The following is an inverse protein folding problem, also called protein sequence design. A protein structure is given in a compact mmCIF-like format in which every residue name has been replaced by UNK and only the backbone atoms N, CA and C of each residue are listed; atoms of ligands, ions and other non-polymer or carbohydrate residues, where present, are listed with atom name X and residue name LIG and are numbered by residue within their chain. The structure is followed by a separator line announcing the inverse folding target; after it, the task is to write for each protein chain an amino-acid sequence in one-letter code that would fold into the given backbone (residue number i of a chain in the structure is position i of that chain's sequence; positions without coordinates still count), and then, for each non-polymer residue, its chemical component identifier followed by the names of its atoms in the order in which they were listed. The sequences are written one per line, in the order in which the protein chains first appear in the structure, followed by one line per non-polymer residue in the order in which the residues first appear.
data_IF_603866587141
#
_entry.id   IF_603866587141
#
_cell.length_a   1.000
_cell.length_b   1.000
_cell.length_c   1.000
_cell.angle_alpha   90.00
_cell.angle_beta   90.00
_cell.angle_gamma   90.00
#
_symmetry.space_group_name_H-M   'P 1'
#
loop_
_entity.id
_entity.type
_entity.pdbx_description
1 polymer ?
#
# COMPACT_ATOMS: atom_id res chain seq x y z
N UNK A 1 1.73 22.73 0.83
CA UNK A 1 2.88 22.52 0.33
C UNK A 1 3.28 21.21 -0.61
N UNK A 2 3.66 20.57 -1.70
CA UNK A 2 3.08 19.83 -2.46
C UNK A 2 4.45 18.63 -1.97
N UNK A 3 3.71 17.51 -1.30
CA UNK A 3 4.64 16.69 -0.79
C UNK A 3 5.54 15.69 -2.71
N UNK A 4 6.94 16.04 -2.34
CA UNK A 4 7.68 15.30 -3.74
C UNK A 4 7.80 14.10 -3.36
N UNK A 5 7.56 13.16 -4.04
CA UNK A 5 8.36 11.88 -4.28
C UNK A 5 9.26 11.48 -4.42
N UNK A 6 10.24 10.58 -3.68
CA UNK A 6 11.11 10.27 -4.10
C UNK A 6 11.05 9.05 -5.25
N UNK A 7 12.21 8.54 -6.23
CA UNK A 7 11.84 7.27 -6.91
C UNK A 7 11.90 6.28 -5.94
N UNK A 8 13.22 6.05 -5.27
CA UNK A 8 13.23 5.05 -3.77
C UNK A 8 11.75 4.65 -3.01
N UNK A 9 11.26 5.61 -2.71
CA UNK A 9 9.24 5.75 -1.77
C UNK A 9 8.56 4.74 -2.74
N UNK A 10 8.49 5.35 -4.07
CA UNK A 10 7.60 5.05 -5.34
C UNK A 10 7.99 3.60 -5.84
N UNK A 11 9.50 3.66 -5.60
CA UNK A 11 9.78 1.70 -6.35
C UNK A 11 9.56 0.72 -4.97
N UNK A 12 9.96 1.23 -3.52
CA UNK A 12 8.88 0.69 -2.43
C UNK A 12 7.83 0.22 -2.79
N UNK A 13 7.18 1.21 -2.35
CA UNK A 13 5.41 1.02 -2.94
C UNK A 13 5.05 0.31 -3.67
N UNK A 14 5.88 -0.09 -4.80
CA UNK A 14 5.51 -0.98 -6.18
C UNK A 14 6.09 -2.11 -5.86
N UNK A 15 6.43 -2.66 -4.55
CA UNK A 15 7.11 -4.05 -4.11
C UNK A 15 5.89 -5.20 -3.77
N UNK A 16 6.48 -6.40 -3.93
CA UNK A 16 5.40 -7.40 -3.85
C UNK A 16 4.63 -7.54 -2.45
N UNK A 17 5.34 -6.95 -1.32
CA UNK A 17 4.82 -6.50 0.05
C UNK A 17 3.68 -5.44 -0.01
N UNK A 18 3.63 -4.66 -0.71
CA UNK A 18 2.85 -3.35 -1.06
C UNK A 18 1.74 -3.60 -1.70
N UNK A 19 1.97 -2.99 -3.35
CA UNK A 19 0.67 -3.25 -4.13
C UNK A 19 0.15 -4.51 -4.16
N UNK A 20 0.93 -5.04 -4.39
CA UNK A 20 0.91 -6.86 -4.80
C UNK A 20 -0.60 -7.56 -3.52
N UNK A 21 0.41 -6.94 -2.12
CA UNK A 21 -0.71 -7.38 -0.70
C UNK A 21 -1.90 -6.89 -0.90
N UNK A 22 -2.76 -5.83 -1.72
CA UNK A 22 -3.79 -5.51 -2.16
C UNK A 22 -4.61 -6.39 -2.38
N UNK A 23 -3.84 -7.79 -3.32
CA UNK A 23 -4.41 -9.27 -3.70
C UNK A 23 -4.48 -10.21 -2.65
N UNK A 24 -5.94 -10.38 -2.02
CA UNK A 24 -5.82 -11.25 -0.86
C UNK A 24 -5.42 -12.78 -1.64
N UNK A 25 -5.66 -13.55 -2.55
CA UNK A 25 -4.47 -14.62 -3.20
C UNK A 25 -3.02 -14.37 -2.98
N UNK A 26 -2.60 -13.26 -3.72
CA UNK A 26 -1.11 -13.19 -3.34
C UNK A 26 -1.05 -13.41 -2.45
N UNK A 27 -1.95 -12.57 -1.42
CA UNK A 27 -1.18 -12.44 0.49
C UNK A 27 -0.92 -13.77 1.06
N UNK A 28 -2.09 -14.55 1.14
CA UNK A 28 -2.84 -16.05 1.49
C UNK A 28 -1.74 -16.92 0.99
N UNK A 29 -0.89 -17.30 -0.40
CA UNK A 29 -0.30 -18.01 -0.89
C UNK A 29 1.44 -17.47 -0.37
N UNK A 30 1.69 -16.50 -0.28
CA UNK A 30 2.81 -15.88 0.87
C UNK A 30 3.07 -16.09 1.89
N UNK A 31 1.88 -16.15 2.62
CA UNK A 31 1.53 -16.52 3.97
C UNK A 31 1.64 -18.22 4.20
N UNK A 32 1.15 -18.72 3.23
CA UNK A 32 1.27 -20.43 3.15
C UNK A 32 2.93 -20.66 2.74
N UNK A 33 3.48 -19.78 1.69
CA UNK A 33 4.75 -20.38 1.71
C UNK A 33 5.92 -19.74 3.34
N UNK A 34 5.19 -19.55 4.02
CA UNK A 34 5.82 -18.92 5.52
C UNK A 34 6.32 -17.69 5.12
N UNK A 35 5.90 -16.67 4.07
CA UNK A 35 6.59 -15.10 4.51
C UNK A 35 5.40 -14.60 5.01
N UNK A 36 5.86 -13.44 6.03
CA UNK A 36 5.16 -12.86 6.68
C UNK A 36 4.73 -11.25 5.94
N UNK A 37 3.44 -11.37 5.54
CA UNK A 37 2.71 -10.80 4.55
C UNK A 37 1.76 -9.94 4.96
N UNK A 38 1.26 -8.76 4.96
CA UNK A 38 -0.32 -8.34 5.49
C UNK A 38 -0.96 -7.82 4.50
N UNK A 39 -2.22 -7.57 4.62
CA UNK A 39 -3.27 -7.60 3.75
C UNK A 39 -3.01 -5.62 3.45
N UNK A 40 -3.25 -5.22 2.18
CA UNK A 40 -3.27 -3.90 2.38
C UNK A 40 -4.83 -3.16 1.82
N UNK A 41 -4.87 -2.47 2.69
CA UNK A 41 -6.56 -2.12 2.43
C UNK A 41 -6.57 -0.32 2.81
N UNK A 42 -7.91 -0.30 2.50
CA UNK A 42 -8.19 1.30 2.23
C UNK A 42 -9.29 1.42 3.32
N UNK A 43 -9.00 0.94 4.44
CA UNK A 43 -9.60 1.52 5.79
C UNK A 43 -9.44 2.79 6.30
N UNK A 44 -10.90 3.69 6.84
CA UNK A 44 -10.27 4.88 7.29
C UNK A 44 -9.82 4.74 8.33
N UNK A 45 -10.32 4.20 9.52
CA UNK A 45 -10.08 4.17 11.15
C UNK A 45 -8.62 3.23 11.08
N UNK A 46 -8.87 3.14 12.32
CA UNK A 46 -7.35 2.35 12.91
C UNK A 46 -8.23 1.04 13.42
N UNK A 47 -9.25 0.63 13.31
CA UNK A 47 -9.52 -0.70 13.43
C UNK A 47 -9.10 -1.82 12.20
N UNK A 48 -8.04 -2.29 12.17
CA UNK A 48 -7.33 -2.77 11.15
C UNK A 48 -8.00 -4.58 12.57
N UNK A 49 -8.07 -5.70 11.49
CA UNK A 49 -7.62 -6.81 11.41
C UNK A 49 -6.34 -7.08 12.09
N UNK A 50 -5.75 -8.24 12.93
CA UNK A 50 -4.21 -8.50 13.02
C UNK A 50 -3.37 -8.66 11.93
N UNK A 51 -3.94 -8.78 10.48
CA UNK A 51 -2.95 -8.86 9.43
C UNK A 51 -3.11 -8.14 8.52
N UNK A 52 -4.34 -6.81 8.56
CA UNK A 52 -4.30 -5.76 7.72
C UNK A 52 -3.57 -4.99 8.08
N UNK A 53 -3.32 -4.00 7.16
CA UNK A 53 -2.32 -2.49 7.03
C UNK A 53 -2.66 -1.76 6.34
N UNK A 54 -3.40 0.14 6.74
CA UNK A 54 -3.58 0.88 5.83
C UNK A 54 -2.32 2.37 6.01
N UNK A 55 -1.50 1.95 6.04
CA UNK A 55 -0.50 2.72 6.82
C UNK A 55 1.04 1.49 6.39
N UNK A 56 2.00 2.59 4.92
CA UNK A 56 2.99 1.96 4.39
C UNK A 56 4.30 2.92 5.17
N UNK A 57 5.04 2.34 5.99
CA UNK A 57 6.22 2.99 5.71
C UNK A 57 7.32 2.51 5.00
N UNK A 58 7.95 3.78 4.59
CA UNK A 58 9.25 3.49 3.65
C UNK A 58 10.60 3.14 4.33
N UNK A 59 11.78 2.72 4.14
CA UNK A 59 12.74 2.42 4.45
C UNK A 59 13.07 4.09 5.24
N UNK A 60 13.04 5.44 4.51
CA UNK A 60 13.95 6.19 4.93
C UNK A 60 12.33 6.71 6.27
N UNK A 61 11.49 6.10 6.34
CA UNK A 61 11.00 6.19 7.67
C UNK A 61 9.32 7.13 7.17
N UNK A 62 9.14 7.91 6.07
CA UNK A 62 8.06 8.15 5.76
C UNK A 62 6.82 7.07 5.32
N UNK A 63 5.66 7.92 5.60
CA UNK A 63 4.62 7.44 5.96
C UNK A 63 3.74 7.85 5.22
N UNK A 64 3.10 7.21 4.89
CA UNK A 64 1.63 7.06 3.37
C UNK A 64 0.49 6.13 4.12
N UNK A 65 -0.55 6.76 4.12
CA UNK A 65 -1.99 6.27 4.22
C UNK A 65 -2.74 5.80 3.18
N UNK A 66 -3.15 4.78 2.98
CA UNK A 66 -3.85 4.09 1.85
C UNK A 66 -4.86 4.55 1.79
N UNK A 67 -5.29 4.90 0.55
CA UNK A 67 -6.63 5.88 0.44
C UNK A 67 -7.74 5.03 -0.57
N UNK A 68 -7.15 4.28 -1.01
CA UNK A 68 -7.82 3.58 -1.92
C UNK A 68 -7.14 2.12 -2.44
N UNK A 69 -7.96 1.19 -2.65
CA UNK A 69 -7.02 -0.21 -3.13
C UNK A 69 -8.46 -0.84 -3.92
N UNK A 70 -7.76 -1.59 -4.91
CA UNK A 70 -8.74 -2.55 -6.07
C UNK A 70 -7.49 -3.63 -6.65
N UNK A 71 -8.62 -4.68 -6.52
CA UNK A 71 -7.76 -5.60 -7.47
C UNK A 71 -8.67 -6.56 -8.58
N UNK A 72 -8.09 -7.07 -9.50
CA UNK A 72 -8.64 -7.50 -10.10
C UNK A 72 -8.54 -9.28 -10.90
N UNK A 73 -8.99 -10.29 -10.38
CA UNK A 73 -7.94 -11.19 -10.52
C UNK A 73 -8.29 -11.48 -11.89
N UNK A 74 -8.90 -11.23 -12.89
CA UNK A 74 -9.48 -12.10 -14.09
C UNK A 74 -8.34 -11.12 -14.87
N UNK A 75 -7.64 -10.01 -14.71
CA UNK A 75 -6.71 -9.30 -15.27
C UNK A 75 -5.20 -9.44 -14.62
N UNK A 76 -5.15 -9.52 -13.71
CA UNK A 76 -4.21 -9.72 -12.49
C UNK A 76 -3.86 -8.23 -11.98
N UNK A 77 -4.34 -7.42 -12.25
CA UNK A 77 -4.23 -6.02 -11.78
C UNK A 77 -4.11 -5.88 -10.30
N UNK A 78 -3.76 -5.23 -9.98
CA UNK A 78 -3.47 -4.77 -8.45
C UNK A 78 -3.30 -2.75 -8.47
N UNK A 79 -4.04 -2.47 -7.71
CA UNK A 79 -3.75 -1.02 -7.67
C UNK A 79 -4.41 -0.27 -5.99
N UNK A 80 -3.66 0.54 -5.79
CA UNK A 80 -3.25 1.39 -4.61
C UNK A 80 -3.48 3.10 -4.70
N UNK A 81 -4.44 4.03 -4.37
CA UNK A 81 -3.76 5.46 -3.84
C UNK A 81 -3.46 5.46 -2.70
N UNK A 82 -2.20 6.34 -2.29
CA UNK A 82 -1.54 7.11 -1.35
C UNK A 82 -1.16 8.06 -1.06
N UNK A 83 -1.90 8.84 0.13
CA UNK A 83 -1.30 9.96 0.42
C UNK A 83 -0.35 9.85 1.53
N UNK A 84 0.76 11.05 1.48
CA UNK A 84 1.70 10.93 2.42
C UNK A 84 1.07 11.53 3.62
N UNK A 85 1.68 11.06 4.45
CA UNK A 85 1.60 11.45 6.21
C UNK A 85 2.58 12.53 6.11
N UNK A 86 2.32 13.94 6.43
CA UNK A 86 3.16 15.07 6.95
C UNK A 86 3.14 16.12 8.02
N UNK A 87 4.08 15.77 8.73
CA UNK A 87 3.98 16.60 10.13
C UNK A 87 2.30 16.32 11.02
N UNK A 88 2.47 14.89 10.79
CA UNK A 88 1.42 13.94 11.38
C UNK A 88 -0.31 14.03 10.68
N UNK A 89 -0.30 15.13 9.65
CA UNK A 89 -1.77 15.02 9.04
C UNK A 89 -1.54 14.13 7.35
N UNK A 90 -2.61 13.61 7.02
CA UNK A 90 -2.59 13.62 6.09
C UNK A 90 -2.96 14.25 4.55
N UNK A 91 -1.90 14.40 3.77
CA UNK A 91 -1.56 15.54 2.42
C UNK A 91 -2.61 14.65 1.57
N UNK A 92 -3.92 14.97 1.36
CA UNK A 92 -4.57 14.57 0.12
C UNK A 92 -4.46 15.66 -1.25
N UNK A 93 -3.47 16.47 -0.94
CA UNK A 93 -3.69 16.81 -2.24
C UNK A 93 -1.85 16.16 -3.19
N UNK A 94 -1.29 15.35 -2.19
CA UNK A 94 -0.14 14.99 -2.93
C UNK A 94 -0.36 13.54 -3.30
N UNK A 95 -1.49 12.62 -3.66
CA UNK A 95 -1.41 11.81 -3.80
C UNK A 95 -1.07 10.54 -5.00
N UNK A 96 -0.41 9.36 -4.67
CA UNK A 96 0.30 8.64 -5.52
C UNK A 96 -0.65 7.73 -6.02
N UNK A 97 -0.76 7.27 -7.13
CA UNK A 97 -1.49 6.03 -7.46
C UNK A 97 -0.58 5.32 -8.22
N UNK A 98 -0.30 4.10 -7.22
CA UNK A 98 0.32 2.75 -7.49
C UNK A 98 0.08 1.88 -8.57
N UNK A 99 0.05 0.92 -9.37
CA UNK A 99 -0.14 0.12 -9.92
C UNK A 99 0.56 -0.88 -10.27
N UNK A 100 0.43 -2.43 -10.68
CA UNK A 100 1.32 -3.84 -10.60
C UNK A 100 0.27 -4.52 -11.60
N UNK A 101 0.81 -5.20 -12.44
CA UNK A 101 0.17 -6.70 -13.22
C UNK A 101 1.05 -7.28 -13.01
N UNK A 102 0.33 -8.61 -12.74
CA UNK A 102 1.20 -9.99 -12.96
C UNK A 102 0.66 -10.73 -14.33
#
# INVERSE_FOLDING_TARGET
MVFNYTDEQLNQLNRGENVYSVNSDFVNRKIKEGKKYQYIVDKPTNELRPNEQNKITTPDGQQFKVIKTYSDPETGFDGMAVAPIVDGEIDYASVAVIAAAT
#
